data_IF_665481977323
#
_entry.id   IF_665481977323
#
_cell.length_a   1.000
_cell.length_b   1.000
_cell.length_c   1.000
_cell.angle_alpha   90.00
_cell.angle_beta   90.00
_cell.angle_gamma   90.00
#
_symmetry.space_group_name_H-M   'P 1'
#
loop_
_entity.id
_entity.type
_entity.pdbx_description
1 polymer ?
#
# COMPACT_ATOMS: atom_id res chain seq x y z
N UNK A 1 -14.29 -6.25 19.01
CA UNK A 1 -13.86 -5.18 18.67
C UNK A 1 -12.47 -5.21 18.00
N UNK A 2 -11.64 -5.20 19.19
CA UNK A 2 -9.91 -5.59 18.18
C UNK A 2 -10.01 -6.16 17.01
N UNK A 3 -10.74 -6.92 16.13
CA UNK A 3 -10.55 -7.56 14.77
C UNK A 3 -10.88 -6.31 13.77
N UNK A 4 -11.97 -5.46 13.76
CA UNK A 4 -11.90 -4.74 13.21
C UNK A 4 -11.23 -3.40 12.74
N UNK A 5 -10.30 -3.31 13.79
CA UNK A 5 -9.09 -2.19 13.94
C UNK A 5 -8.06 -2.63 12.84
N UNK A 6 -7.72 -4.05 13.07
CA UNK A 6 -6.40 -4.93 12.17
C UNK A 6 -7.30 -4.77 10.74
N UNK A 7 -8.50 -4.84 10.55
CA UNK A 7 -8.85 -4.77 9.05
C UNK A 7 -9.00 -3.35 8.47
N UNK A 8 -9.10 -2.39 9.23
CA UNK A 8 -9.17 -1.18 9.01
C UNK A 8 -7.77 -0.70 8.57
N UNK A 9 -7.04 -1.28 9.29
CA UNK A 9 -5.54 -0.26 9.08
C UNK A 9 -5.05 -1.49 7.62
N UNK A 10 -5.02 -2.86 7.99
CA UNK A 10 -4.83 -3.39 7.02
C UNK A 10 -5.26 -2.66 5.01
N UNK A 11 -6.43 -2.13 5.19
CA UNK A 11 -7.05 -1.13 4.04
C UNK A 11 -6.23 0.21 3.89
N UNK A 12 -6.32 0.91 5.14
CA UNK A 12 -5.80 2.12 5.50
C UNK A 12 -4.18 1.94 4.79
N UNK A 13 -3.17 1.38 5.25
CA UNK A 13 -1.85 1.57 5.38
C UNK A 13 -1.46 1.33 4.35
N UNK A 14 -1.92 0.35 3.37
CA UNK A 14 -0.52 -0.08 2.52
C UNK A 14 -1.20 0.82 1.51
N UNK A 15 -1.97 1.39 1.23
CA UNK A 15 -3.37 2.20 -0.09
C UNK A 15 -2.24 3.91 0.60
N UNK A 16 -2.16 4.38 1.25
CA UNK A 16 -1.81 5.50 1.71
C UNK A 16 -0.26 5.45 1.94
N UNK A 17 0.37 4.15 1.92
CA UNK A 17 2.36 3.85 1.59
C UNK A 17 2.35 4.19 0.04
N UNK A 18 1.72 3.57 -0.40
CA UNK A 18 1.86 3.66 -1.97
C UNK A 18 1.98 4.72 -2.76
N UNK A 19 0.73 5.87 -2.28
CA UNK A 19 0.67 7.33 -2.71
C UNK A 19 1.78 8.14 -2.07
N UNK A 20 2.20 8.08 -0.86
CA UNK A 20 3.55 8.44 -0.56
C UNK A 20 4.74 8.26 -0.88
N UNK A 21 4.93 6.62 -1.27
CA UNK A 21 5.82 6.59 -1.98
C UNK A 21 6.28 6.94 -2.95
N UNK A 22 5.10 6.98 -3.72
CA UNK A 22 4.91 7.66 -5.51
C UNK A 22 5.32 8.80 -5.03
N UNK A 23 4.72 9.96 -4.21
CA UNK A 23 4.71 11.67 -4.29
C UNK A 23 6.46 11.39 -3.96
N UNK A 24 6.87 10.94 -3.06
CA UNK A 24 8.50 10.99 -3.00
C UNK A 24 9.44 10.50 -3.99
N UNK A 25 9.03 9.24 -4.29
CA UNK A 25 10.06 8.96 -5.46
C UNK A 25 9.53 9.69 -7.22
N UNK A 26 8.84 10.11 -7.17
CA UNK A 26 8.18 10.60 -8.58
C UNK A 26 7.96 8.80 -9.72
N UNK A 27 7.98 8.36 -8.95
CA UNK A 27 8.02 6.51 -9.80
C UNK A 27 7.04 6.05 -9.10
N UNK A 28 5.84 5.47 -9.49
CA UNK A 28 4.82 4.44 -9.34
C UNK A 28 5.52 3.19 -9.05
N UNK A 29 6.12 2.48 -10.31
CA UNK A 29 6.71 1.54 -9.43
C UNK A 29 7.86 1.14 -8.89
N UNK A 30 8.71 2.35 -8.77
CA UNK A 30 9.53 2.33 -7.04
C UNK A 30 8.90 2.09 -5.95
N UNK A 31 7.40 2.67 -6.01
CA UNK A 31 6.53 2.78 -4.91
C UNK A 31 5.63 1.48 -4.02
N UNK A 32 5.51 0.95 -5.41
CA UNK A 32 4.63 -0.33 -4.95
C UNK A 32 5.85 -1.29 -4.98
N UNK A 33 6.86 -1.32 -5.14
CA UNK A 33 7.78 -2.34 -5.04
C UNK A 33 8.21 -2.17 -3.56
N UNK A 34 8.55 -1.00 -2.70
CA UNK A 34 9.13 0.00 -1.74
C UNK A 34 7.54 -0.94 -0.41
N UNK A 35 6.79 -0.58 -0.99
CA UNK A 35 5.05 -1.22 -0.68
C UNK A 35 5.23 -2.32 0.19
N UNK A 36 5.36 -3.40 -1.14
CA UNK A 36 5.53 -4.80 -0.98
C UNK A 36 6.40 -5.14 -0.14
N UNK A 37 7.38 -4.76 -0.08
CA UNK A 37 8.85 -4.90 1.13
C UNK A 37 7.90 -4.73 2.38
N UNK A 38 7.67 -4.02 2.38
CA UNK A 38 7.24 -3.50 4.12
C UNK A 38 6.40 -4.23 4.27
N UNK A 39 4.63 -4.68 3.41
CA UNK A 39 3.78 -5.79 3.26
C UNK A 39 4.52 -7.50 3.33
N UNK A 40 6.14 -7.85 2.80
CA UNK A 40 6.59 -8.95 3.06
C UNK A 40 7.40 -9.24 4.36
N UNK A 41 7.65 -8.04 4.77
CA UNK A 41 8.55 -8.17 5.86
C UNK A 41 7.23 -8.18 7.02
N UNK A 42 6.45 -7.27 7.17
CA UNK A 42 5.09 -7.32 7.73
C UNK A 42 4.83 -9.01 8.20
N UNK A 43 4.35 -9.70 7.12
CA UNK A 43 3.93 -10.68 7.00
C UNK A 43 5.32 -12.00 7.29
N UNK A 44 6.35 -12.07 7.44
CA UNK A 44 7.50 -12.18 8.36
C UNK A 44 7.81 -12.48 9.18
N UNK A 45 7.01 -11.54 9.75
CA UNK A 45 6.88 -10.72 11.42
C UNK A 45 5.69 -11.27 11.99
N UNK A 46 5.07 -12.15 10.94
CA UNK A 46 3.20 -13.09 12.07
C UNK A 46 2.85 -11.92 12.87
N UNK A 47 2.78 -10.63 12.02
CA UNK A 47 1.71 -10.23 12.90
C UNK A 47 0.19 -9.48 12.49
N UNK A 48 0.17 -10.68 11.39
CA UNK A 48 -1.21 -11.48 10.94
C UNK A 48 -1.85 -11.64 11.98
N UNK A 49 -3.07 -11.48 12.30
CA UNK A 49 -3.53 -12.19 13.54
C UNK A 49 -5.00 -13.41 12.76
N UNK A 50 -5.04 -13.01 11.37
CA UNK A 50 -5.93 -13.42 10.15
C UNK A 50 -5.32 -13.75 8.77
N UNK A 51 -5.38 -14.78 8.20
CA UNK A 51 -4.95 -14.58 7.16
C UNK A 51 -5.59 -14.12 5.98
N UNK A 52 -6.97 -13.82 6.52
CA UNK A 52 -7.85 -12.43 5.68
C UNK A 52 -7.38 -11.05 5.79
N UNK A 53 -6.52 -10.75 6.57
CA UNK A 53 -5.95 -9.18 6.37
C UNK A 53 -4.62 -9.38 5.43
N UNK A 54 -3.87 -10.29 5.57
CA UNK A 54 -3.22 -10.34 4.16
C UNK A 54 -3.65 -10.43 2.59
N UNK A 55 -4.84 -11.11 2.71
CA UNK A 55 -5.40 -10.41 1.36
C UNK A 55 -6.30 -9.54 1.17
N UNK A 56 -6.66 -8.57 1.93
CA UNK A 56 -7.12 -7.09 2.09
C UNK A 56 -6.06 -6.09 2.22
N UNK A 57 -4.41 -6.45 2.78
CA UNK A 57 -2.76 -5.58 2.49
C UNK A 57 -3.09 -5.37 1.20
N UNK A 58 -3.11 -7.07 0.47
CA UNK A 58 -2.80 -6.99 -1.16
C UNK A 58 -3.79 -6.55 -2.10
N UNK A 59 -4.65 -6.67 -1.92
CA UNK A 59 -5.75 -5.75 -2.44
C UNK A 59 -5.77 -3.59 -2.24
N UNK A 60 -5.46 -3.82 -0.89
CA UNK A 60 -5.53 -1.88 -0.47
C UNK A 60 -4.09 -1.80 -1.46
N UNK A 61 -2.81 -2.68 -1.88
CA UNK A 61 -1.94 -2.25 -2.70
C UNK A 61 -2.61 -1.93 -4.05
N UNK A 62 -3.01 -2.74 -4.94
CA UNK A 62 -4.40 -2.59 -5.98
C UNK A 62 -4.59 -1.20 -6.00
N UNK A 63 -5.73 -0.88 -4.89
CA UNK A 63 -6.71 0.37 -4.89
C UNK A 63 -5.27 1.73 -4.90
N UNK A 64 -4.15 1.91 -3.87
CA UNK A 64 -3.65 2.71 -3.68
C UNK A 64 -2.67 2.88 -5.09
N UNK A 65 -2.36 1.86 -6.24
CA UNK A 65 -1.62 1.89 -7.50
C UNK A 65 -2.89 2.79 -8.63
N UNK A 66 -4.04 1.97 -8.27
CA UNK A 66 -5.06 2.91 -9.33
C UNK A 66 -5.49 4.18 -8.78
N UNK A 67 -5.39 4.74 -7.68
CA UNK A 67 -5.29 5.97 -7.12
C UNK A 67 -4.33 6.75 -7.53
N UNK A 68 -2.85 5.96 -7.76
CA UNK A 68 -1.72 6.77 -8.28
C UNK A 68 -1.96 7.17 -9.66
N UNK A 69 -2.41 5.95 -10.73
CA UNK A 69 -2.86 6.34 -11.89
C UNK A 69 -3.97 7.64 -12.21
N UNK A 70 -5.27 7.45 -11.73
CA UNK A 70 -6.30 8.14 -11.98
C UNK A 70 -5.71 9.57 -11.40
N UNK A 71 -4.89 9.53 -10.89
CA UNK A 71 -4.38 11.00 -10.50
C UNK A 71 -3.23 11.43 -10.91
N UNK A 72 -2.62 10.81 -11.84
CA UNK A 72 -1.34 10.75 -12.43
C UNK A 72 -0.35 11.26 -11.11
N UNK A 73 -0.09 11.00 -10.26
CA UNK A 73 1.06 11.57 -9.34
C UNK A 73 2.41 11.29 -9.44
N UNK A 74 2.68 10.25 -10.19
CA UNK A 74 3.64 10.08 -10.94
C UNK A 74 4.22 10.76 -12.53
N UNK A 75 3.26 11.12 -13.14
CA UNK A 75 3.47 12.09 -13.64
C UNK A 75 5.02 13.24 -13.72
N UNK A 76 5.75 13.53 -14.53
CA UNK A 76 6.50 14.75 -14.87
C UNK A 76 5.55 15.84 -15.57
N UNK A 77 5.17 16.46 -14.37
CA UNK A 77 4.90 17.70 -15.29
C UNK A 77 6.11 18.76 -14.92
N UNK A 78 6.27 18.62 -16.37
CA UNK A 78 6.88 19.29 -17.49
C UNK A 78 6.75 20.67 -17.27
N UNK A 79 7.36 20.95 -16.03
CA UNK A 79 7.06 22.71 -15.71
C UNK A 79 8.77 23.40 -16.58
#
# INVERSE_FOLDING_TARGET
>A
MEDVFWYMMAITVPAFTVILFTTITRNRYVAIFLTFIVFAISMYRGYYNSDWIIYLDALSIVIGYIFVEVYNLDSKDDI
#
